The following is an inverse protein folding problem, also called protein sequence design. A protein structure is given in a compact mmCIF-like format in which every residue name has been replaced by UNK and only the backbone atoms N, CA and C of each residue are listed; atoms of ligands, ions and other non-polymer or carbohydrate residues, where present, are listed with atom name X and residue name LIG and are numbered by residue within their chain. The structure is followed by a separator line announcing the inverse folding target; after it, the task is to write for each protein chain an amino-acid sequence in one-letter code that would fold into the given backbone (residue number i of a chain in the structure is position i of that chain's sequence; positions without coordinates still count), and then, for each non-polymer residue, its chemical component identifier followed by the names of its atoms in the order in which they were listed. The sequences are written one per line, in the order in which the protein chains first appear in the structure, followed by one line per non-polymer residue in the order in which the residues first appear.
data_IF_075620225018
#
_entry.id   IF_075620225018
#
_cell.length_a   1.000
_cell.length_b   1.000
_cell.length_c   1.000
_cell.angle_alpha   90.00
_cell.angle_beta   90.00
_cell.angle_gamma   90.00
#
_symmetry.space_group_name_H-M   'P 1'
#
loop_
_entity.id
_entity.type
_entity.pdbx_description
1 polymer ?
#
# COMPACT_ATOMS: atom_id res chain seq x y z
N UNK A 1 35.79 12.58 -35.38
CA UNK A 1 37.02 11.79 -35.08
C UNK A 1 38.12 12.24 -34.04
N UNK A 2 37.88 11.97 -32.55
CA UNK A 2 38.35 12.32 -31.42
C UNK A 2 39.93 11.62 -30.91
N UNK A 3 41.17 12.17 -31.29
CA UNK A 3 42.38 11.53 -30.85
C UNK A 3 42.48 11.78 -29.39
N UNK A 4 43.01 10.66 -28.81
CA UNK A 4 43.44 10.45 -27.33
C UNK A 4 45.18 10.15 -27.50
N UNK A 5 46.11 10.75 -27.19
CA UNK A 5 46.55 10.16 -26.73
C UNK A 5 47.07 9.78 -25.20
N UNK A 6 47.80 8.63 -24.81
CA UNK A 6 48.06 8.21 -23.06
C UNK A 6 49.60 7.45 -23.39
N UNK A 7 50.01 8.44 -22.73
CA UNK A 7 51.47 8.31 -22.25
C UNK A 7 51.89 7.56 -20.98
N UNK A 8 52.29 6.60 -20.63
CA UNK A 8 52.46 5.87 -19.60
C UNK A 8 53.86 5.39 -18.73
N UNK A 9 54.25 5.85 -17.76
CA UNK A 9 55.30 6.01 -17.16
C UNK A 9 55.40 5.13 -16.46
N UNK A 10 56.54 3.81 -16.19
CA UNK A 10 56.64 3.01 -15.46
C UNK A 10 58.17 2.93 -14.80
N UNK A 11 58.24 3.29 -14.00
CA UNK A 11 58.86 3.42 -12.97
C UNK A 11 59.51 1.93 -12.60
N UNK A 12 60.86 1.34 -13.36
CA UNK A 12 61.53 0.61 -12.99
C UNK A 12 62.27 0.39 -11.82
N UNK A 13 62.05 -1.16 -10.96
CA UNK A 13 63.03 -0.93 -9.97
C UNK A 13 64.31 -1.89 -10.63
N UNK A 14 65.73 -1.01 -9.75
CA UNK A 14 67.24 -1.16 -10.38
C UNK A 14 67.62 -2.78 -11.04
N UNK A 15 67.90 -2.78 -11.92
CA UNK A 15 69.58 -3.97 -12.09
C UNK A 15 69.09 -5.03 -13.02
N UNK A 16 69.95 -4.46 -14.35
CA UNK A 16 70.53 -5.34 -15.56
C UNK A 16 69.71 -6.52 -16.00
N UNK A 17 68.50 -6.88 -16.14
CA UNK A 17 67.85 -8.13 -16.49
C UNK A 17 66.86 -7.95 -18.10
N UNK A 18 66.55 -6.66 -17.76
CA UNK A 18 65.24 -7.04 -18.81
C UNK A 18 65.95 -6.09 -20.40
N UNK A 19 65.90 -6.93 -21.46
CA UNK A 19 66.44 -6.60 -22.90
C UNK A 19 65.39 -5.78 -23.44
N UNK A 20 66.23 -4.31 -24.24
CA UNK A 20 64.75 -3.44 -24.52
C UNK A 20 63.93 -3.60 -25.03
N UNK A 21 63.80 -4.52 -26.08
CA UNK A 21 62.64 -5.13 -27.54
C UNK A 21 62.39 -6.04 -26.09
N UNK A 22 62.21 -6.45 -25.18
CA UNK A 22 61.24 -7.00 -24.43
C UNK A 22 59.95 -5.88 -23.52
N UNK A 23 60.97 -4.88 -23.20
CA UNK A 23 60.83 -3.90 -22.76
C UNK A 23 59.39 -2.94 -23.45
N UNK A 24 59.67 -2.92 -24.94
CA UNK A 24 58.97 -2.41 -25.62
C UNK A 24 57.47 -3.18 -26.34
N UNK A 25 57.99 -4.47 -26.27
CA UNK A 25 57.14 -5.25 -25.91
C UNK A 25 56.15 -5.62 -25.22
N UNK A 26 56.42 -4.84 -24.18
CA UNK A 26 55.86 -5.23 -23.00
C UNK A 26 54.85 -3.94 -23.19
N UNK A 27 55.47 -2.50 -22.63
CA UNK A 27 54.54 -1.24 -23.15
C UNK A 27 53.65 -1.39 -23.94
N UNK A 28 53.95 -2.03 -25.13
CA UNK A 28 53.23 -1.99 -26.78
C UNK A 28 51.96 -3.01 -26.13
N UNK A 29 52.44 -3.85 -25.65
CA UNK A 29 51.14 -5.19 -25.13
C UNK A 29 50.51 -4.74 -23.81
N UNK A 30 50.55 -3.82 -23.15
CA UNK A 30 50.06 -2.95 -21.93
C UNK A 30 49.14 -1.80 -22.65
N UNK A 31 49.85 -1.30 -23.99
CA UNK A 31 49.31 -0.29 -24.35
C UNK A 31 47.68 -0.56 -25.33
N UNK A 32 47.95 -2.13 -25.74
CA UNK A 32 47.18 -2.51 -26.48
C UNK A 32 46.28 -3.10 -25.77
N UNK A 33 46.24 -3.45 -24.55
CA UNK A 33 45.06 -4.02 -23.91
C UNK A 33 44.22 -3.10 -23.15
N UNK A 34 45.02 -1.58 -22.70
CA UNK A 34 44.79 -0.87 -21.83
C UNK A 34 43.87 -0.08 -22.59
N UNK A 35 44.31 0.25 -24.38
CA UNK A 35 43.19 0.99 -25.17
C UNK A 35 42.14 0.00 -25.61
N UNK A 36 42.40 -1.45 -25.73
CA UNK A 36 40.92 -2.22 -26.09
C UNK A 36 40.27 -2.37 -25.17
N UNK A 37 40.63 -2.20 -23.45
CA UNK A 37 39.51 -2.35 -23.01
C UNK A 37 38.90 -0.99 -22.74
N UNK A 38 39.77 0.23 -22.24
CA UNK A 38 39.19 1.26 -22.46
C UNK A 38 38.17 1.46 -23.43
N UNK A 39 38.61 1.47 -24.80
CA UNK A 39 37.96 1.07 -26.03
C UNK A 39 36.56 0.60 -25.64
N UNK A 40 36.39 -0.53 -25.25
CA UNK A 40 35.41 -1.72 -24.92
C UNK A 40 34.38 -0.88 -24.01
N UNK A 41 35.06 -0.83 -23.06
CA UNK A 41 34.21 0.70 -21.79
C UNK A 41 33.55 1.54 -22.36
N UNK A 42 34.03 2.15 -22.69
CA UNK A 42 33.52 3.60 -23.82
C UNK A 42 32.28 3.07 -24.42
N UNK A 43 32.57 2.33 -25.41
CA UNK A 43 31.73 1.82 -26.11
C UNK A 43 30.69 1.47 -25.60
N UNK A 44 30.37 0.41 -24.66
CA UNK A 44 29.29 0.39 -23.52
C UNK A 44 28.71 1.18 -22.99
N UNK A 45 29.50 2.27 -22.69
CA UNK A 45 28.77 3.02 -21.92
C UNK A 45 28.24 4.12 -22.67
N UNK A 46 28.84 4.40 -23.90
CA UNK A 46 28.40 5.32 -25.25
C UNK A 46 27.23 4.47 -25.60
N UNK A 47 27.29 3.15 -26.14
CA UNK A 47 25.82 2.58 -26.52
C UNK A 47 24.58 2.55 -25.88
N UNK A 48 24.91 2.99 -24.03
CA UNK A 48 23.89 2.52 -23.42
C UNK A 48 23.58 4.02 -23.19
N UNK A 49 24.57 5.25 -23.23
CA UNK A 49 23.63 6.27 -23.35
C UNK A 49 23.42 6.73 -24.36
N UNK A 50 23.84 6.64 -25.78
CA UNK A 50 23.14 6.57 -26.88
C UNK A 50 21.13 5.86 -26.96
N UNK A 51 21.35 4.91 -26.58
CA UNK A 51 20.15 4.16 -26.46
C UNK A 51 19.19 4.57 -25.40
N UNK A 52 19.32 4.73 -24.07
CA UNK A 52 18.79 5.72 -23.39
C UNK A 52 18.22 7.32 -23.72
N UNK A 53 19.33 7.86 -24.91
CA UNK A 53 18.65 9.53 -25.26
C UNK A 53 17.89 8.98 -26.51
N UNK A 54 18.04 7.69 -26.75
CA UNK A 54 17.09 7.76 -28.45
C UNK A 54 15.84 7.20 -27.75
N UNK A 55 15.90 6.46 -26.45
CA UNK A 55 14.31 6.00 -25.76
C UNK A 55 13.71 7.06 -25.51
N UNK A 56 14.63 8.47 -25.03
CA UNK A 56 13.63 9.40 -24.57
C UNK A 56 13.15 10.37 -25.31
N UNK A 57 13.71 10.37 -26.49
CA UNK A 57 13.89 11.13 -27.37
C UNK A 57 12.22 10.13 -28.65
N UNK A 58 12.44 9.35 -28.47
CA UNK A 58 11.53 8.47 -29.13
C UNK A 58 9.84 8.78 -28.20
N UNK A 59 10.34 8.28 -26.96
CA UNK A 59 9.24 8.62 -25.79
C UNK A 59 8.28 9.94 -26.44
N UNK A 60 9.37 11.24 -26.12
CA UNK A 60 8.80 12.25 -26.12
C UNK A 60 7.73 12.33 -27.79
N UNK A 61 9.12 12.07 -28.22
CA UNK A 61 8.36 12.15 -30.25
C UNK A 61 7.15 11.50 -29.95
N UNK A 62 7.07 9.93 -29.71
CA UNK A 62 5.38 9.21 -29.57
C UNK A 62 4.11 9.80 -28.60
N UNK A 63 4.74 10.75 -27.55
CA UNK A 63 3.85 11.75 -26.91
C UNK A 63 3.21 12.82 -27.23
N UNK A 64 4.48 13.48 -28.40
CA UNK A 64 3.91 14.59 -28.96
C UNK A 64 3.04 14.27 -30.13
N UNK A 65 3.25 13.29 -31.23
CA UNK A 65 2.17 12.53 -31.95
C UNK A 65 1.00 12.03 -31.43
N UNK A 66 1.20 11.45 -30.20
CA UNK A 66 -0.23 11.19 -29.70
C UNK A 66 -1.01 12.18 -29.35
N UNK A 67 -0.33 13.08 -28.66
CA UNK A 67 -0.95 14.26 -28.03
C UNK A 67 -1.74 14.92 -29.46
N UNK A 68 -1.14 15.21 -30.79
CA UNK A 68 -1.70 16.03 -31.81
C UNK A 68 -2.60 15.14 -32.44
N UNK A 69 -2.71 13.92 -32.63
CA UNK A 69 -3.49 12.87 -33.00
C UNK A 69 -5.03 13.02 -32.16
N UNK A 70 -4.67 13.02 -30.97
CA UNK A 70 -5.87 13.02 -30.09
C UNK A 70 -6.65 14.26 -30.41
N UNK A 71 -6.09 15.17 -30.65
CA UNK A 71 -6.79 16.55 -30.68
C UNK A 71 -7.21 16.53 -32.00
N UNK A 72 -6.62 16.14 -32.91
CA UNK A 72 -7.40 16.24 -34.38
C UNK A 72 -8.42 15.19 -34.60
N UNK A 73 -8.68 14.18 -33.72
CA UNK A 73 -9.63 12.58 -33.45
C UNK A 73 -10.74 14.03 -33.28
N UNK A 74 -12.24 13.80 -33.97
CA UNK A 74 -13.17 14.01 -33.72
C UNK A 74 -14.03 13.14 -34.12
N UNK A 75 -14.84 12.84 -32.84
CA UNK A 75 -16.04 11.76 -32.62
C UNK A 75 -17.66 12.31 -32.88
N UNK A 76 -18.22 11.89 -34.34
CA UNK A 76 -19.55 12.39 -34.56
C UNK A 76 -20.48 12.34 -33.15
N UNK A 77 -21.60 12.97 -32.84
CA UNK A 77 -22.50 12.74 -31.53
C UNK A 77 -23.47 13.01 -32.40
N UNK A 78 -24.66 11.88 -31.99
CA UNK A 78 -26.22 12.55 -32.63
C UNK A 78 -27.33 12.29 -31.23
N UNK A 79 -28.08 13.41 -31.36
CA UNK A 79 -29.03 13.48 -30.36
C UNK A 79 -30.20 12.39 -30.30
N UNK A 80 -29.97 11.18 -30.63
CA UNK A 80 -30.78 10.16 -30.88
C UNK A 80 -32.06 10.35 -31.45
N UNK A 81 -31.91 11.15 -32.12
CA UNK A 81 -33.44 11.49 -33.28
C UNK A 81 -33.32 10.76 -34.77
N UNK A 82 -34.61 10.54 -35.37
CA UNK A 82 -34.37 10.56 -36.73
C UNK A 82 -34.12 11.79 -37.41
N UNK A 83 -33.34 11.95 -38.18
CA UNK A 83 -32.79 13.41 -38.80
C UNK A 83 -32.31 14.12 -38.13
N UNK A 84 -31.43 14.01 -36.92
CA UNK A 84 -30.57 14.32 -35.98
C UNK A 84 -29.39 15.05 -36.45
N UNK A 85 -29.44 16.54 -36.15
CA UNK A 85 -28.11 16.99 -36.69
C UNK A 85 -26.63 16.13 -35.82
N UNK A 86 -25.59 15.81 -36.81
CA UNK A 86 -24.76 15.30 -36.37
C UNK A 86 -23.08 16.20 -35.68
N UNK A 87 -23.15 16.31 -34.60
CA UNK A 87 -22.05 17.35 -33.81
C UNK A 87 -20.91 16.60 -33.55
N UNK A 88 -19.65 17.26 -34.11
CA UNK A 88 -18.84 16.42 -34.11
C UNK A 88 -17.68 17.02 -32.50
N UNK A 89 -17.35 16.67 -31.48
CA UNK A 89 -17.04 16.68 -30.42
C UNK A 89 -15.64 15.91 -30.51
N UNK A 90 -14.44 16.69 -29.49
CA UNK A 90 -13.35 16.20 -29.54
C UNK A 90 -13.54 14.80 -28.38
N UNK A 91 -12.31 13.96 -29.16
CA UNK A 91 -12.05 12.33 -27.88
C UNK A 91 -12.56 12.76 -26.59
N UNK A 92 -11.55 13.38 -26.58
CA UNK A 92 -11.96 13.86 -24.49
C UNK A 92 -12.68 14.01 -24.43
N UNK A 93 -13.61 14.80 -24.83
CA UNK A 93 -15.00 15.00 -24.56
C UNK A 93 -16.08 13.82 -25.02
N UNK A 94 -15.97 13.47 -25.92
CA UNK A 94 -16.27 12.22 -26.01
C UNK A 94 -16.23 11.37 -24.89
N UNK A 95 -15.34 11.06 -24.79
CA UNK A 95 -14.63 9.67 -23.89
C UNK A 95 -15.20 10.30 -22.35
N UNK A 96 -15.30 11.55 -22.24
CA UNK A 96 -15.57 12.39 -20.81
C UNK A 96 -17.43 12.38 -20.73
N UNK A 97 -17.94 12.98 -21.80
CA UNK A 97 -19.28 12.40 -21.81
C UNK A 97 -19.71 10.42 -21.48
N UNK A 98 -19.19 9.53 -22.41
CA UNK A 98 -19.37 8.13 -22.06
C UNK A 98 -19.21 7.18 -20.92
N UNK A 99 -18.25 8.33 -20.27
CA UNK A 99 -17.76 7.73 -18.86
C UNK A 99 -18.85 8.35 -17.98
N UNK A 100 -19.76 9.74 -18.03
CA UNK A 100 -20.10 10.07 -16.82
C UNK A 100 -21.32 9.45 -17.06
N UNK A 101 -21.79 9.24 -18.54
CA UNK A 101 -23.22 8.15 -18.69
C UNK A 101 -23.11 6.98 -18.29
N UNK A 102 -21.72 5.96 -17.89
CA UNK A 102 -21.15 5.10 -17.82
C UNK A 102 -21.56 5.00 -15.76
N UNK A 103 -21.04 6.24 -15.23
CA UNK A 103 -21.07 6.21 -13.72
C UNK A 103 -22.27 6.68 -13.30
N UNK A 104 -23.03 7.54 -13.82
CA UNK A 104 -24.56 7.55 -13.91
C UNK A 104 -25.95 7.02 -13.82
N UNK A 105 -25.81 6.54 -15.12
CA UNK A 105 -27.09 5.96 -15.62
C UNK A 105 -27.00 4.62 -15.16
N UNK A 106 -27.81 4.24 -14.11
CA UNK A 106 -29.14 3.08 -13.62
C UNK A 106 -28.70 1.95 -14.79
N UNK A 107 -27.53 0.92 -14.60
CA UNK A 107 -27.38 -0.07 -15.56
C UNK A 107 -27.62 -1.44 -14.69
N UNK A 108 -27.88 -1.92 -13.52
CA UNK A 108 -27.30 -2.65 -12.42
C UNK A 108 -28.82 -3.36 -11.97
N UNK A 109 -28.90 -4.00 -12.25
CA UNK A 109 -30.44 -4.63 -11.28
C UNK A 109 -29.87 -4.91 -9.87
N UNK A 110 -30.65 -5.42 -8.85
CA UNK A 110 -30.63 -6.29 -7.39
C UNK A 110 -29.24 -6.80 -7.49
N UNK A 111 -29.03 -7.92 -8.43
CA UNK A 111 -27.96 -8.75 -8.33
C UNK A 111 -26.87 -8.15 -9.04
N UNK A 112 -26.51 -7.31 -9.46
CA UNK A 112 -25.37 -6.64 -10.40
C UNK A 112 -24.91 -6.93 -11.78
N UNK A 113 -26.57 -7.56 -12.51
CA UNK A 113 -26.41 -7.80 -13.68
C UNK A 113 -26.77 -6.78 -14.33
N UNK A 114 -26.46 -6.61 -15.86
CA UNK A 114 -27.13 -5.65 -16.81
C UNK A 114 -28.53 -5.92 -16.73
N UNK A 115 -29.26 -4.64 -16.41
CA UNK A 115 -30.61 -4.64 -16.25
C UNK A 115 -31.35 -4.72 -18.30
N UNK A 116 -31.72 -5.58 -18.09
CA UNK A 116 -32.05 -5.73 -19.74
C UNK A 116 -33.11 -4.31 -20.22
N UNK A 117 -34.21 -4.16 -19.20
CA UNK A 117 -34.97 -2.66 -19.37
C UNK A 117 -34.80 -1.95 -17.93
N UNK A 118 -35.00 -0.53 -18.45
CA UNK A 118 -34.55 0.44 -18.01
C UNK A 118 -35.48 0.68 -16.38
N UNK A 119 -36.37 0.17 -16.40
CA UNK A 119 -37.31 -0.37 -15.28
C UNK A 119 -37.30 -0.94 -14.44
N UNK A 120 -36.06 -2.05 -14.85
CA UNK A 120 -35.47 -3.45 -13.82
C UNK A 120 -34.12 -2.38 -13.24
N UNK A 121 -33.58 -1.52 -14.02
CA UNK A 121 -32.23 -1.10 -13.43
C UNK A 121 -32.46 0.34 -12.41
N UNK A 122 -31.72 -0.22 -11.03
CA UNK A 122 -31.71 -0.14 -9.68
C UNK A 122 -30.94 0.63 -9.19
N UNK A 123 -29.69 0.59 -9.98
CA UNK A 123 -28.19 1.13 -9.44
C UNK A 123 -27.42 1.15 -10.52
N UNK A 124 -26.58 2.73 -10.22
CA UNK A 124 -25.49 2.44 -11.09
C UNK A 124 -24.57 1.98 -10.23
N UNK A 125 -23.35 1.80 -11.29
CA UNK A 125 -21.82 0.92 -11.19
C UNK A 125 -21.24 1.15 -9.88
N UNK A 126 -21.33 2.26 -9.44
CA UNK A 126 -20.28 3.30 -8.05
C UNK A 126 -21.61 2.54 -6.79
N UNK A 127 -22.86 2.88 -6.69
CA UNK A 127 -23.76 2.97 -6.11
C UNK A 127 -23.83 1.01 -5.56
N UNK A 128 -23.42 0.30 -6.71
CA UNK A 128 -24.01 -1.21 -6.43
C UNK A 128 -22.42 -1.86 -6.10
N UNK A 129 -21.57 -1.24 -6.32
CA UNK A 129 -20.36 -1.42 -5.48
C UNK A 129 -19.61 -1.31 -3.83
N UNK A 130 -20.26 0.25 -4.10
CA UNK A 130 -20.68 0.88 -2.21
C UNK A 130 -21.03 0.22 -2.02
N UNK A 131 -22.64 0.03 -2.46
CA UNK A 131 -23.68 -1.37 -1.39
C UNK A 131 -22.76 -1.93 -1.01
N UNK A 132 -22.47 -3.00 -1.81
CA UNK A 132 -22.00 -4.51 -1.03
C UNK A 132 -20.49 -4.36 -0.34
N UNK A 133 -20.02 -3.14 -0.60
CA UNK A 133 -18.74 -2.86 0.46
C UNK A 133 -18.96 -2.29 1.55
N UNK A 134 -19.91 -1.61 1.65
CA UNK A 134 -20.94 -0.77 3.41
C UNK A 134 -21.10 -2.22 3.43
N UNK A 135 -22.34 -2.93 2.75
CA UNK A 135 -22.92 -4.15 3.58
C UNK A 135 -22.25 -5.11 4.20
N UNK A 136 -20.60 -5.49 3.67
CA UNK A 136 -20.10 -6.44 4.40
C UNK A 136 -19.45 -5.62 5.10
N UNK A 137 -18.79 -4.67 4.71
CA UNK A 137 -18.04 -3.77 6.42
C UNK A 137 -18.44 -3.50 7.90
N UNK A 138 -20.03 -2.65 7.44
CA UNK A 138 -20.69 -2.70 8.34
C UNK A 138 -21.31 -3.97 9.14
N UNK A 139 -22.14 -4.80 7.89
CA UNK A 139 -22.41 -6.51 8.57
C UNK A 139 -21.21 -7.03 9.67
N UNK A 140 -20.26 -6.78 9.51
CA UNK A 140 -18.74 -7.41 9.80
C UNK A 140 -18.16 -7.05 10.68
N UNK A 141 -18.49 -5.08 10.87
CA UNK A 141 -18.31 -4.92 12.14
C UNK A 141 -19.32 -4.76 13.12
N UNK A 142 -20.58 -4.59 12.80
CA UNK A 142 -21.34 -4.61 14.11
C UNK A 142 -21.36 -5.98 14.46
N UNK A 143 -21.49 -7.09 13.93
CA UNK A 143 -21.50 -8.49 14.17
C UNK A 143 -20.53 -8.30 15.09
N UNK A 144 -19.34 -8.36 14.80
CA UNK A 144 -17.99 -8.57 15.89
C UNK A 144 -18.44 -7.63 17.44
N UNK A 145 -19.30 -6.38 17.37
CA UNK A 145 -19.01 -5.54 17.98
C UNK A 145 -19.92 -5.84 19.12
N UNK A 146 -21.30 -6.67 18.76
CA UNK A 146 -22.59 -7.08 18.82
C UNK A 146 -22.04 -8.61 20.41
N UNK A 147 -20.78 -9.07 19.62
CA UNK A 147 -20.35 -10.31 19.69
C UNK A 147 -19.21 -9.75 21.43
N UNK A 148 -18.78 -9.04 20.93
CA UNK A 148 -17.80 -8.59 21.84
C UNK A 148 -18.37 -8.09 23.47
N UNK A 149 -19.66 -7.06 22.86
CA UNK A 149 -20.44 -6.60 23.92
C UNK A 149 -21.48 -7.42 24.48
N UNK A 150 -21.65 -8.47 23.98
CA UNK A 150 -22.01 -9.57 24.50
C UNK A 150 -21.07 -10.76 25.37
N UNK A 151 -19.82 -10.92 25.36
CA UNK A 151 -18.78 -11.26 25.64
C UNK A 151 -18.37 -10.43 27.31
N UNK A 152 -18.56 -9.30 26.90
CA UNK A 152 -17.74 -8.40 28.39
C UNK A 152 -19.18 -7.89 29.31
N UNK A 153 -20.14 -8.20 28.61
CA UNK A 153 -21.62 -8.34 29.18
C UNK A 153 -21.48 -10.10 30.54
N UNK A 154 -21.13 -10.52 29.56
CA UNK A 154 -21.00 -11.73 30.32
C UNK A 154 -19.81 -12.52 31.71
N UNK A 155 -18.75 -11.41 30.84
CA UNK A 155 -17.73 -11.51 31.72
C UNK A 155 -18.07 -10.46 33.16
N UNK A 156 -18.75 -9.11 33.05
CA UNK A 156 -19.12 -8.49 33.94
C UNK A 156 -20.05 -9.10 34.75
N UNK A 157 -21.10 -10.03 34.24
CA UNK A 157 -22.37 -10.53 34.99
C UNK A 157 -21.04 -11.27 35.89
N UNK A 158 -20.20 -12.36 35.43
CA UNK A 158 -19.49 -13.43 36.42
C UNK A 158 -18.88 -12.52 37.62
N UNK A 159 -18.31 -11.72 37.01
CA UNK A 159 -17.65 -11.05 37.84
C UNK A 159 -18.22 -10.17 38.95
N UNK A 160 -19.32 -9.89 38.80
CA UNK A 160 -20.25 -9.29 39.63
C UNK A 160 -21.13 -10.32 40.36
N UNK A 161 -20.99 -11.37 40.05
CA UNK A 161 -21.68 -12.89 40.57
C UNK A 161 -20.27 -13.29 41.78
N UNK A 162 -19.12 -13.16 41.23
CA UNK A 162 -18.05 -13.63 42.02
C UNK A 162 -17.74 -12.70 43.43
N UNK A 163 -17.80 -11.39 42.92
CA UNK A 163 -17.73 -10.43 43.88
C UNK A 163 -18.64 -10.63 45.24
N UNK A 164 -20.30 -10.60 44.67
CA UNK A 164 -21.27 -10.48 45.72
C UNK A 164 -20.91 -12.18 47.00
N UNK A 165 -20.75 -13.29 45.51
CA UNK A 165 -20.65 -14.45 46.58
C UNK A 165 -19.32 -14.52 47.25
N UNK A 166 -18.11 -13.81 47.13
CA UNK A 166 -17.15 -13.79 48.04
C UNK A 166 -17.31 -12.75 49.02
N UNK A 167 -18.03 -11.35 48.82
CA UNK A 167 -18.57 -10.81 49.60
C UNK A 167 -19.47 -11.69 50.85
N UNK A 168 -20.56 -12.21 50.47
CA UNK A 168 -21.64 -12.83 51.70
C UNK A 168 -21.19 -14.33 52.10
N UNK A 169 -19.68 -14.67 51.53
CA UNK A 169 -19.10 -15.77 52.13
C UNK A 169 -18.05 -15.62 53.17
N UNK A 170 -17.51 -14.28 53.41
CA UNK A 170 -16.92 -13.24 54.00
C UNK A 170 -17.71 -12.95 55.45
N UNK A 171 -18.77 -12.49 55.29
CA UNK A 171 -19.64 -11.82 56.04
C UNK A 171 -20.03 -13.05 56.94
N UNK A 172 -20.70 -13.96 56.02
CA UNK A 172 -21.52 -15.20 56.65
C UNK A 172 -19.88 -16.12 57.85
N UNK A 173 -19.12 -16.26 57.33
CA UNK A 173 -17.84 -17.13 58.17
C UNK A 173 -17.09 -15.78 59.17
N UNK A 174 -17.37 -14.24 59.23
CA UNK A 174 -17.49 -13.65 60.13
C UNK A 174 -18.30 -13.77 61.41
N UNK A 175 -19.78 -13.49 60.72
CA UNK A 175 -20.95 -14.18 61.51
C UNK A 175 -20.76 -15.34 62.68
N UNK A 176 -20.73 -16.49 61.86
CA UNK A 176 -20.65 -17.79 61.82
C UNK A 176 -19.26 -18.25 63.19
N UNK A 177 -18.49 -17.46 62.89
CA UNK A 177 -16.79 -17.46 63.77
C UNK A 177 -16.93 -16.65 64.96
N UNK A 178 -18.35 -15.83 64.91
CA UNK A 178 -18.60 -14.78 66.28
C UNK A 178 -17.15 -13.68 66.52
N UNK A 179 -16.92 -13.55 65.77
CA UNK A 179 -15.22 -12.66 65.27
C UNK A 179 -15.60 -11.65 66.68
N UNK A 180 -16.90 -10.70 66.31
CA UNK A 180 -16.63 -9.43 67.49
C UNK A 180 -16.94 -10.04 68.99
N UNK A 181 -17.85 -11.22 69.15
CA UNK A 181 -17.55 -11.70 70.32
C UNK A 181 -16.20 -12.29 70.76
N UNK A 182 -15.53 -12.96 69.69
CA UNK A 182 -14.19 -13.50 70.29
C UNK A 182 -13.13 -12.06 70.49
N UNK A 183 -13.49 -11.11 69.44
CA UNK A 183 -12.08 -9.76 69.96
C UNK A 183 -12.89 -8.69 71.14
N UNK A 184 -13.99 -8.99 71.31
CA UNK A 184 -14.17 -8.34 72.75
C UNK A 184 -14.16 -9.01 74.19
N UNK A 185 -14.54 -10.24 73.92
CA UNK A 185 -13.57 -11.36 75.23
C UNK A 185 -12.60 -11.43 75.17
N UNK A 186 -11.45 -10.96 73.98
CA UNK A 186 -10.05 -10.52 74.14
C UNK A 186 -9.15 -9.22 74.46
N UNK A 187 -10.04 -8.61 74.30
CA UNK A 187 -9.82 -6.97 74.65
C UNK A 187 -10.21 -7.04 76.09
N UNK A 188 -11.46 -7.63 76.32
CA UNK A 188 -11.89 -7.73 77.97
C UNK A 188 -11.13 -8.22 78.47
N UNK A 189 -10.41 -9.74 78.56
CA UNK A 189 -9.38 -9.64 79.08
C UNK A 189 -8.37 -9.37 79.40
N UNK A 190 -7.67 -8.80 78.21
CA UNK A 190 -6.49 -7.85 77.82
C UNK A 190 -6.04 -7.00 79.01
N UNK A 191 -7.62 -6.38 78.35
CA UNK A 191 -8.23 -4.59 80.00
C UNK A 191 -7.72 -5.60 81.29
N UNK A 192 -8.33 -7.01 81.74
CA UNK A 192 -8.43 -7.27 82.75
C UNK A 192 -6.83 -7.67 83.34
N UNK A 193 -5.84 -8.21 82.29
CA UNK A 193 -4.51 -8.15 82.65
C UNK A 193 -3.80 -7.02 82.53
N UNK A 194 -4.35 -5.83 81.96
CA UNK A 194 -3.24 -4.87 82.27
C UNK A 194 -3.63 -4.08 83.33
N UNK A 195 -5.35 -4.10 83.73
CA UNK A 195 -5.16 -3.48 85.58
C UNK A 195 -4.83 -4.28 86.94
N UNK A 196 -4.20 -5.64 86.15
CA UNK A 196 -3.37 -6.35 87.10
C UNK A 196 -1.98 -6.48 87.68
N UNK A 197 -1.19 -5.45 86.53
CA UNK A 197 0.09 -5.43 86.82
C UNK A 197 0.14 -4.10 87.88
#
# INVERSE_FOLDING_TARGET
MAKFNIEVELDWINEDSIDEVMQQKIINGIQDKLTKDISAKMEKQLSEIITNRVKTIADAMLQEVTKKSLGEIQMPVTDGGWGSKVEFISLTQFIGKRFEKFMTEKKLDERGNKADYSRDAKYTISEYLLHGYLEKELLGKVTKTIEKARTDAEKTVVKTLEENLQAQLSADIINRLNIPLLLENLQSQAVLLENKK
#
